data_IF_392982704452
#
_entry.id   IF_392982704452
#
_cell.length_a   1.000
_cell.length_b   1.000
_cell.length_c   1.000
_cell.angle_alpha   90.00
_cell.angle_beta   90.00
_cell.angle_gamma   90.00
#
_symmetry.space_group_name_H-M   'P 1'
#
loop_
_entity.id
_entity.type
_entity.pdbx_description
1 polymer ?
#
# COMPACT_ATOMS: atom_id res chain seq x y z
N UNK A 1 -16.88 -1.23 29.08
CA UNK A 1 -18.03 -2.00 28.41
C UNK A 1 -17.55 -2.27 27.11
N UNK A 2 -17.34 -3.94 26.75
CA UNK A 2 -17.18 -4.10 25.08
C UNK A 2 -18.36 -3.84 24.42
N UNK A 3 -17.97 -3.02 23.26
CA UNK A 3 -19.13 -3.07 22.48
C UNK A 3 -19.41 -4.37 21.72
N UNK A 4 -20.69 -4.90 21.55
CA UNK A 4 -20.83 -6.08 21.19
C UNK A 4 -20.73 -5.99 19.55
N UNK A 5 -19.77 -6.57 19.23
CA UNK A 5 -18.97 -6.46 17.58
C UNK A 5 -20.53 -7.41 16.77
N UNK A 6 -20.46 -6.52 15.81
CA UNK A 6 -21.78 -7.44 14.98
C UNK A 6 -21.94 -8.48 14.73
N UNK A 7 -22.91 -9.13 14.63
CA UNK A 7 -22.86 -10.38 14.29
C UNK A 7 -22.93 -10.90 12.78
N UNK A 8 -22.65 -9.53 11.55
CA UNK A 8 -22.71 -9.79 10.55
C UNK A 8 -22.64 -11.21 9.95
N UNK A 9 -22.69 -11.67 9.23
CA UNK A 9 -22.10 -12.97 8.08
C UNK A 9 -20.96 -12.37 7.07
N UNK A 10 -19.52 -12.59 7.14
CA UNK A 10 -18.67 -11.97 6.08
C UNK A 10 -19.08 -13.04 4.81
N UNK A 11 -18.99 -11.93 4.14
CA UNK A 11 -19.31 -12.36 2.55
C UNK A 11 -18.51 -13.40 2.11
N UNK A 12 -18.52 -13.89 0.92
CA UNK A 12 -18.03 -15.74 0.68
C UNK A 12 -16.73 -14.86 0.22
N UNK A 13 -15.83 -15.64 0.61
CA UNK A 13 -14.17 -15.48 -0.47
C UNK A 13 -14.02 -15.24 -1.21
N UNK A 14 -13.79 -14.49 -2.45
CA UNK A 14 -13.20 -14.49 -3.45
C UNK A 14 -11.64 -14.42 -4.06
N UNK A 15 -11.56 -15.23 -4.89
CA UNK A 15 -9.94 -15.31 -4.93
C UNK A 15 -9.43 -13.95 -5.02
N UNK A 16 -7.91 -14.13 -3.87
CA UNK A 16 -7.39 -12.15 -3.95
C UNK A 16 -6.74 -11.68 -4.98
N UNK A 17 -6.53 -12.52 -6.07
CA UNK A 17 -6.17 -12.51 -7.63
C UNK A 17 -6.82 -11.78 -8.02
N UNK A 18 -8.14 -12.21 -8.12
CA UNK A 18 -9.32 -11.71 -8.68
C UNK A 18 -9.79 -10.50 -8.66
N UNK A 19 -10.05 -10.14 -6.95
CA UNK A 19 -10.53 -9.04 -6.40
C UNK A 19 -9.60 -8.28 -6.28
N UNK A 20 -7.99 -8.32 -6.55
CA UNK A 20 -6.90 -7.55 -6.90
C UNK A 20 -6.89 -7.10 -8.14
N UNK A 21 -7.36 -7.66 -8.99
CA UNK A 21 -7.22 -7.54 -10.47
C UNK A 21 -8.30 -6.84 -10.98
N UNK A 22 -9.56 -6.64 -10.41
CA UNK A 22 -10.71 -5.90 -10.92
C UNK A 22 -10.13 -4.36 -10.00
N UNK A 23 -9.89 -4.63 -8.95
CA UNK A 23 -9.45 -3.14 -8.11
C UNK A 23 -7.82 -2.69 -8.83
N UNK A 24 -7.23 -3.04 -9.36
CA UNK A 24 -6.73 -2.59 -10.31
C UNK A 24 -6.99 -1.87 -11.24
N UNK A 25 -7.79 -2.43 -12.18
CA UNK A 25 -8.23 -1.95 -13.91
C UNK A 25 -9.20 -0.95 -13.06
N UNK A 26 -9.95 -0.79 -11.98
CA UNK A 26 -10.89 0.47 -11.51
C UNK A 26 -9.98 2.08 -10.98
N UNK A 27 -9.17 1.39 -10.23
CA UNK A 27 -8.37 2.21 -10.01
C UNK A 27 -6.86 2.86 -10.39
N UNK A 28 -6.57 2.25 -11.73
CA UNK A 28 -5.32 2.90 -12.16
C UNK A 28 -5.22 4.48 -12.77
N UNK A 29 -5.95 4.10 -13.21
CA UNK A 29 -6.88 5.47 -13.52
C UNK A 29 -6.94 6.94 -13.00
N UNK A 30 -6.51 6.44 -11.42
CA UNK A 30 -6.58 7.92 -10.32
C UNK A 30 -5.49 7.24 -9.46
N UNK A 31 -4.62 6.58 -10.13
CA UNK A 31 -3.71 6.44 -9.67
C UNK A 31 -1.81 7.04 -10.01
N UNK A 32 -1.35 6.82 -9.07
CA UNK A 32 0.62 7.44 -10.06
C UNK A 32 1.33 6.75 -9.29
N UNK A 33 1.79 5.93 -10.18
CA UNK A 33 3.70 5.31 -9.69
C UNK A 33 4.69 6.02 -10.22
N UNK A 34 5.33 6.96 -9.11
CA UNK A 34 6.57 7.26 -9.67
C UNK A 34 7.73 6.47 -10.10
N UNK A 35 8.32 6.58 -10.62
CA UNK A 35 9.64 6.22 -10.56
C UNK A 35 10.81 6.48 -10.17
N UNK A 36 11.60 6.44 -9.57
CA UNK A 36 13.16 7.45 -9.43
C UNK A 36 14.52 6.54 -9.80
N UNK A 37 15.15 7.18 -10.33
CA UNK A 37 16.76 6.91 -10.84
C UNK A 37 17.63 6.90 -9.79
N UNK A 38 18.09 6.20 -9.25
CA UNK A 38 19.13 5.94 -8.92
C UNK A 38 21.06 6.38 -9.47
N UNK A 39 21.91 6.41 -8.82
CA UNK A 39 23.05 7.57 -9.72
C UNK A 39 24.06 6.32 -10.74
N UNK A 40 23.38 4.90 -10.35
CA UNK A 40 23.66 4.00 -11.34
C UNK A 40 22.75 4.16 -12.64
N UNK A 41 21.76 4.60 -12.68
CA UNK A 41 21.03 4.34 -14.08
C UNK A 41 19.70 3.85 -13.75
N UNK A 42 19.86 2.81 -12.23
CA UNK A 42 18.92 2.00 -12.14
C UNK A 42 17.30 2.15 -11.37
N UNK A 43 16.25 1.94 -11.60
CA UNK A 43 14.99 2.75 -11.53
C UNK A 43 14.27 1.81 -10.28
N UNK A 44 13.74 2.17 -9.29
CA UNK A 44 13.03 2.09 -8.80
C UNK A 44 11.36 2.85 -8.54
N UNK A 45 10.55 1.23 -8.15
CA UNK A 45 9.21 2.07 -8.53
C UNK A 45 8.51 2.02 -7.28
N UNK A 46 8.28 3.71 -6.82
CA UNK A 46 7.73 3.89 -5.72
C UNK A 46 6.18 3.03 -5.21
N UNK A 47 6.01 2.82 -4.02
CA UNK A 47 4.06 3.05 -3.78
C UNK A 47 3.04 3.69 -4.51
N UNK A 48 2.30 2.87 -5.37
CA UNK A 48 0.99 3.55 -5.79
C UNK A 48 0.45 4.50 -4.39
N UNK A 49 0.11 5.51 -5.24
CA UNK A 49 -1.01 6.87 -4.52
C UNK A 49 -2.02 6.96 -5.33
N UNK A 50 -3.23 7.66 -4.60
CA UNK A 50 -4.43 7.89 -5.39
C UNK A 50 -4.19 9.39 -5.51
N UNK A 51 -4.57 9.82 -6.78
CA UNK A 51 -4.36 11.91 -6.87
C UNK A 51 -5.64 11.82 -6.75
N UNK A 52 -6.53 11.28 -7.21
CA UNK A 52 -8.14 11.50 -6.30
C UNK A 52 -8.70 10.67 -5.51
N UNK A 53 -8.81 10.73 -4.12
CA UNK A 53 -9.06 9.50 -3.20
C UNK A 53 -10.38 9.16 -3.47
N UNK A 54 -11.48 10.82 -3.89
CA UNK A 54 -12.84 10.67 -3.65
C UNK A 54 -13.24 9.26 -4.69
N UNK A 55 -12.48 9.52 -5.85
CA UNK A 55 -12.95 8.54 -7.27
C UNK A 55 -12.70 7.34 -6.92
N UNK A 56 -11.20 6.75 -6.21
CA UNK A 56 -11.08 5.96 -6.09
C UNK A 56 -12.04 4.94 -4.59
N UNK A 57 -12.25 5.69 -3.67
CA UNK A 57 -12.91 5.44 -3.23
C UNK A 57 -14.65 5.13 -3.41
N UNK A 58 -15.11 5.80 -4.68
CA UNK A 58 -16.33 5.31 -5.37
C UNK A 58 -15.98 3.93 -6.39
N UNK A 59 -14.96 4.11 -6.48
CA UNK A 59 -15.12 2.99 -7.19
C UNK A 59 -14.24 1.50 -6.50
N UNK A 60 -13.72 1.35 -5.85
CA UNK A 60 -13.89 0.84 -4.48
C UNK A 60 -14.98 0.02 -3.86
N UNK A 61 -16.32 0.71 -3.63
CA UNK A 61 -17.29 0.56 -3.14
C UNK A 61 -18.14 0.03 -4.52
N UNK A 62 -18.33 0.58 -5.89
CA UNK A 62 -19.04 0.36 -6.86
C UNK A 62 -18.50 -1.65 -7.05
N UNK A 63 -17.18 -1.68 -6.76
CA UNK A 63 -16.36 -3.03 -7.25
C UNK A 63 -16.65 -4.22 -6.70
N UNK A 64 -16.73 -3.72 -5.23
CA UNK A 64 -16.79 -4.53 -4.02
C UNK A 64 -18.07 -4.25 -2.99
N UNK A 65 -19.07 -4.15 -3.34
CA UNK A 65 -20.67 -3.37 -2.58
C UNK A 65 -20.38 -4.85 -1.62
N UNK A 66 -20.37 -6.00 -1.57
CA UNK A 66 -20.57 -6.97 -0.85
C UNK A 66 -19.68 -6.93 0.76
N UNK A 67 -18.33 -6.67 0.30
CA UNK A 67 -17.21 -6.36 1.37
C UNK A 67 -17.45 -4.99 1.91
N UNK A 68 -17.88 -3.90 1.19
CA UNK A 68 -17.93 -2.99 1.73
C UNK A 68 -19.62 -2.70 2.55
N UNK A 69 -20.74 -3.28 2.29
CA UNK A 69 -22.03 -3.45 3.00
C UNK A 69 -21.37 -4.15 4.01
N UNK A 70 -20.59 -5.29 4.46
CA UNK A 70 -20.31 -5.91 5.37
C UNK A 70 -19.17 -5.27 6.24
N UNK A 71 -18.57 -4.31 5.99
CA UNK A 71 -17.43 -3.28 6.66
C UNK A 71 -18.66 -2.33 7.48
N UNK A 72 -19.82 -1.74 6.34
CA UNK A 72 -20.52 -0.66 7.37
C UNK A 72 -21.09 -1.42 8.46
N UNK A 73 -21.64 -2.17 8.49
CA UNK A 73 -22.35 -2.80 9.60
C UNK A 73 -21.36 -3.34 11.05
N UNK A 74 -19.59 -3.27 10.71
CA UNK A 74 -18.75 -2.93 11.52
C UNK A 74 -18.66 -1.85 12.27
N UNK A 75 -18.29 -1.81 14.00
CA UNK A 75 -18.31 -0.54 14.43
C UNK A 75 -17.19 0.08 14.18
N UNK A 76 -16.37 -0.71 14.17
CA UNK A 76 -14.56 -0.20 13.77
C UNK A 76 -14.26 0.35 12.11
N UNK A 77 -15.22 0.04 11.85
CA UNK A 77 -15.22 0.78 10.21
C UNK A 77 -16.03 1.71 9.84
N UNK A 78 -15.24 3.27 9.84
CA UNK A 78 -15.57 4.49 9.21
C UNK A 78 -16.42 4.58 7.76
N UNK A 79 -17.27 5.67 7.56
CA UNK A 79 -17.63 5.71 6.41
C UNK A 79 -16.72 6.76 5.73
N UNK A 80 -15.83 7.29 5.75
CA UNK A 80 -14.82 8.06 5.09
C UNK A 80 -13.58 7.32 5.91
N UNK A 81 -12.35 6.36 4.99
CA UNK A 81 -10.99 6.24 5.54
C UNK A 81 -9.67 7.35 5.85
N UNK A 82 -9.15 8.16 6.56
CA UNK A 82 -8.90 9.11 6.70
C UNK A 82 -7.10 8.44 7.44
N UNK A 83 -6.21 9.54 7.38
CA UNK A 83 -5.14 9.42 7.98
C UNK A 83 -5.38 9.51 9.08
N UNK A 84 -6.13 9.74 10.44
CA UNK A 84 -6.78 9.41 11.82
C UNK A 84 -7.56 8.41 12.22
N UNK A 85 -7.76 7.38 11.03
CA UNK A 85 -9.02 6.59 11.52
C UNK A 85 -8.37 5.57 10.70
N UNK A 86 -7.29 5.42 9.92
CA UNK A 86 -6.84 4.36 8.79
C UNK A 86 -6.28 2.94 10.03
N UNK A 87 -5.74 3.61 10.76
CA UNK A 87 -5.56 1.94 11.58
C UNK A 87 -6.65 1.09 12.27
N UNK A 88 -7.51 2.06 12.52
CA UNK A 88 -8.45 1.24 13.09
C UNK A 88 -9.75 0.58 11.83
N UNK A 89 -9.61 0.97 10.74
CA UNK A 89 -10.07 0.70 9.71
C UNK A 89 -9.16 -0.45 8.71
N UNK A 90 -8.02 -0.72 8.92
CA UNK A 90 -6.90 -1.02 8.41
C UNK A 90 -6.99 -2.81 9.61
N UNK A 91 -7.50 -2.54 10.70
CA UNK A 91 -6.92 -4.06 11.91
C UNK A 91 -8.66 -4.14 11.84
N UNK A 92 -9.56 -3.41 11.38
CA UNK A 92 -11.14 -4.21 11.41
C UNK A 92 -10.90 -4.66 9.82
N UNK A 93 -10.53 -4.44 8.98
CA UNK A 93 -10.41 -5.07 7.67
C UNK A 93 -9.81 -6.53 7.71
N UNK A 94 -8.47 -6.33 8.30
CA UNK A 94 -7.51 -7.40 8.22
C UNK A 94 -7.85 -8.62 9.11
N UNK A 95 -9.00 -8.52 10.22
CA UNK A 95 -9.67 -9.68 10.67
C UNK A 95 -10.45 -10.51 9.90
N UNK A 96 -11.02 -9.89 8.76
CA UNK A 96 -11.41 -10.45 7.80
C UNK A 96 -10.85 -10.76 6.47
N UNK A 97 -9.40 -10.35 6.22
CA UNK A 97 -8.92 -10.64 4.92
C UNK A 97 -8.86 -11.52 3.97
N UNK A 98 -9.12 -12.59 4.48
CA UNK A 98 -9.92 -14.02 3.66
C UNK A 98 -11.42 -13.33 2.74
N UNK A 99 -12.39 -12.87 3.38
CA UNK A 99 -13.36 -12.75 2.97
C UNK A 99 -13.05 -11.19 2.00
N UNK A 100 -12.46 -10.23 2.39
CA UNK A 100 -12.17 -8.64 1.79
C UNK A 100 -10.74 -8.52 1.52
N UNK A 101 -10.85 -9.12 0.83
CA UNK A 101 -9.60 -8.74 -0.36
C UNK A 101 -8.99 -8.14 -1.13
N UNK A 102 -10.37 -7.20 -1.52
CA UNK A 102 -10.55 -6.35 -2.30
C UNK A 102 -10.10 -4.69 -1.40
N UNK A 103 -11.09 -4.56 -0.38
CA UNK A 103 -10.79 -3.70 0.96
C UNK A 103 -9.46 -4.00 1.18
N UNK A 104 -8.79 -4.96 1.72
CA UNK A 104 -7.54 -4.90 2.06
C UNK A 104 -6.38 -4.38 1.10
N UNK A 105 -6.60 -4.83 0.05
CA UNK A 105 -5.80 -3.96 -1.08
C UNK A 105 -5.88 -2.97 -1.24
N UNK A 106 -7.28 -2.08 -1.54
CA UNK A 106 -7.37 -0.82 -1.17
C UNK A 106 -7.10 -0.10 -0.37
N UNK A 107 -6.79 -0.20 0.99
CA UNK A 107 -6.66 0.25 2.06
C UNK A 107 -4.83 0.30 2.18
N UNK A 108 -4.56 -0.67 2.07
CA UNK A 108 -3.02 -1.05 1.85
C UNK A 108 -2.41 0.87 0.68
N UNK A 109 -3.32 1.12 -0.48
CA UNK A 109 -2.78 1.74 -1.22
C UNK A 109 -3.27 3.46 -1.08
N UNK A 110 -4.88 3.83 -0.45
CA UNK A 110 -5.24 4.56 0.74
C UNK A 110 -3.74 4.81 1.50
N UNK A 111 -3.41 4.12 2.55
CA UNK A 111 -2.40 4.42 3.52
C UNK A 111 -1.35 5.68 2.69
N UNK A 112 -0.60 4.88 1.51
CA UNK A 112 0.43 5.56 0.37
C UNK A 112 0.09 6.56 0.02
N UNK A 113 -1.08 7.42 0.25
CA UNK A 113 -1.09 8.69 -0.49
C UNK A 113 -1.71 9.61 0.89
N UNK A 114 -1.81 9.14 2.05
CA UNK A 114 -1.62 10.07 2.87
C UNK A 114 -0.16 10.99 3.16
N UNK A 115 -0.16 12.02 2.30
CA UNK A 115 0.72 12.97 2.61
C UNK A 115 2.16 12.79 3.28
N UNK A 116 2.97 11.37 2.81
CA UNK A 116 4.37 11.74 3.49
C UNK A 116 4.90 10.61 2.81
N UNK A 117 4.48 9.87 1.83
CA UNK A 117 5.32 8.31 1.94
C UNK A 117 6.03 8.75 0.04
N UNK A 118 5.08 9.46 -0.93
CA UNK A 118 6.38 9.67 -2.25
C UNK A 118 7.14 10.72 -1.50
N UNK A 119 6.94 11.82 -1.02
CA UNK A 119 7.83 12.78 -0.15
C UNK A 119 9.62 11.86 0.32
N UNK A 120 9.08 10.81 1.38
CA UNK A 120 9.90 10.31 2.04
C UNK A 120 10.58 9.09 1.06
N UNK A 121 10.65 8.87 -0.08
CA UNK A 121 10.61 8.15 -1.07
C UNK A 121 11.82 9.36 -1.75
N UNK A 122 11.68 10.37 -2.02
CA UNK A 122 12.15 11.05 -2.80
C UNK A 122 13.31 11.72 -1.83
N UNK A 123 13.48 12.24 -0.62
CA UNK A 123 14.36 12.59 0.45
C UNK A 123 15.26 11.33 0.71
N UNK A 124 14.56 10.02 0.67
CA UNK A 124 15.84 9.00 1.07
C UNK A 124 16.52 8.70 0.01
N UNK A 125 16.23 8.75 -1.86
CA UNK A 125 16.93 9.05 -2.84
C UNK A 125 18.08 10.15 -2.77
N UNK A 126 17.58 10.84 -2.55
CA UNK A 126 18.55 12.37 -2.73
C UNK A 126 19.65 12.00 -1.29
N UNK A 127 19.28 11.38 -0.23
CA UNK A 127 20.21 11.49 1.02
C UNK A 127 21.67 10.36 0.66
N UNK A 128 20.39 9.46 -0.45
CA UNK A 128 21.52 7.99 -0.92
C UNK A 128 22.62 8.94 -2.00
N UNK A 129 22.16 9.45 -2.90
CA UNK A 129 22.87 10.59 -3.75
C UNK A 129 24.00 11.54 -3.57
N UNK A 130 23.61 11.48 -1.96
CA UNK A 130 24.96 12.50 -1.29
C UNK A 130 25.94 11.43 -0.57
N UNK A 131 25.51 10.61 -0.03
CA UNK A 131 25.91 9.77 0.81
C UNK A 131 25.51 8.02 0.90
N UNK A 132 26.02 7.56 -0.57
CA UNK A 132 25.81 5.99 -1.00
C UNK A 132 26.32 5.17 0.02
N UNK A 133 25.54 4.58 1.37
CA UNK A 133 25.72 3.66 2.24
C UNK A 133 25.23 2.71 2.75
N UNK A 134 24.96 1.57 3.03
CA UNK A 134 24.01 0.74 4.11
C UNK A 134 22.41 1.39 4.93
N UNK A 135 22.94 2.13 5.59
CA UNK A 135 21.71 2.91 6.06
C UNK A 135 20.92 3.98 5.12
N UNK A 136 21.24 4.94 4.34
CA UNK A 136 20.63 5.29 2.82
C UNK A 136 20.02 4.27 2.20
N UNK A 137 20.55 2.96 1.48
CA UNK A 137 19.87 2.06 0.78
C UNK A 137 18.82 1.34 1.43
N UNK A 138 18.92 0.90 2.81
CA UNK A 138 17.91 0.30 3.75
C UNK A 138 17.35 1.58 3.74
N UNK A 139 17.23 2.74 4.19
CA UNK A 139 16.05 3.88 3.98
C UNK A 139 15.14 3.96 2.99
N UNK A 140 15.94 3.59 1.78
CA UNK A 140 15.33 3.50 0.31
C UNK A 140 14.19 1.83 0.51
N UNK A 141 14.71 0.78 0.84
CA UNK A 141 14.01 -0.41 1.05
C UNK A 141 13.46 -0.26 1.49
N UNK A 142 12.85 0.26 3.37
CA UNK A 142 11.71 0.61 3.74
C UNK A 142 10.55 1.22 3.21
N UNK A 143 10.73 2.24 2.79
CA UNK A 143 9.83 2.64 1.72
C UNK A 143 9.59 2.53 0.49
N UNK A 144 10.31 1.55 -0.52
CA UNK A 144 9.41 1.30 -1.74
C UNK A 144 9.22 -0.38 -1.48
N UNK A 145 7.98 -0.32 -2.49
CA UNK A 145 7.68 -1.67 -2.08
C UNK A 145 8.84 -3.17 -2.70
N UNK A 146 8.38 -4.28 -2.10
CA UNK A 146 9.30 -5.49 -1.81
C UNK A 146 8.71 -6.09 -3.20
N UNK A 147 8.76 -5.39 -4.71
CA UNK A 147 8.36 -6.21 -6.01
C UNK A 147 9.74 -6.99 -6.26
N UNK A 148 9.88 -7.99 -7.13
CA UNK A 148 11.55 -8.47 -7.56
C UNK A 148 11.96 -7.52 -8.22
N UNK A 149 11.21 -6.30 -8.97
CA UNK A 149 12.39 -5.90 -9.68
C UNK A 149 12.85 -4.72 -8.67
N UNK A 150 12.30 -4.32 -7.85
CA UNK A 150 13.01 -3.35 -6.60
C UNK A 150 13.77 -4.45 -5.94
N UNK A 151 13.95 -5.25 -5.48
CA UNK A 151 14.63 -6.31 -4.66
C UNK A 151 15.62 -6.45 -5.54
N UNK A 152 15.21 -7.05 -6.87
CA UNK A 152 16.86 -6.66 -7.63
C UNK A 152 17.71 -5.30 -7.90
N UNK A 153 16.98 -4.54 -8.03
CA UNK A 153 17.43 -2.97 -7.87
C UNK A 153 18.43 -2.83 -6.85
N UNK A 154 17.57 -2.89 -5.92
CA UNK A 154 17.99 -2.85 -4.57
C UNK A 154 19.25 -3.71 -4.22
N UNK A 155 18.91 -5.33 -4.67
CA UNK A 155 20.42 -5.94 -4.64
C UNK A 155 22.06 -5.69 -5.51
N UNK A 156 21.50 -4.93 -6.60
CA UNK A 156 22.51 -4.72 -7.34
C UNK A 156 23.32 -3.22 -7.05
N UNK A 157 22.47 -2.75 -6.74
CA UNK A 157 23.09 -1.25 -6.19
C UNK A 157 23.93 -1.69 -4.62
N UNK A 158 23.04 -2.71 -3.66
CA UNK A 158 23.76 -3.23 -2.74
C UNK A 158 24.85 -4.01 -2.81
N UNK A 159 25.26 -4.72 -3.70
CA UNK A 159 26.74 -5.34 -4.55
C UNK A 159 27.40 -4.43 -5.31
N UNK A 160 27.06 -2.95 -5.85
CA UNK A 160 28.03 -2.31 -6.40
C UNK A 160 28.83 -1.01 -5.22
N UNK A 161 28.01 -1.30 -4.09
CA UNK A 161 28.85 -0.60 -2.95
C UNK A 161 29.35 -1.32 -1.69
N UNK A 162 28.75 -2.44 -1.99
CA UNK A 162 29.81 -3.16 -0.85
C UNK A 162 29.00 -3.67 0.03
N UNK A 163 27.47 -2.88 0.24
CA UNK A 163 27.01 -2.93 1.69
C UNK A 163 25.98 -4.54 1.52
N UNK A 164 25.33 -4.73 2.69
CA UNK A 164 24.48 -6.13 2.82
C UNK A 164 23.25 -5.13 3.56
N UNK A 165 22.13 -5.46 2.43
CA UNK A 165 20.76 -5.10 2.80
C UNK A 165 20.42 -5.79 4.19
N UNK A 166 19.59 -5.19 4.94
CA UNK A 166 18.37 -6.41 5.53
C UNK A 166 17.03 -6.27 5.22
N UNK A 167 16.92 -7.72 4.57
CA UNK A 167 16.12 -7.65 3.48
C UNK A 167 14.82 -7.60 4.99
N UNK A 168 14.15 -7.52 5.07
CA UNK A 168 12.97 -7.55 5.83
C UNK A 168 11.97 -8.52 5.43
N UNK A 169 11.34 -9.62 5.60
CA UNK A 169 10.71 -10.67 5.04
C UNK A 169 9.95 -9.87 4.84
#
# INVERSE_FOLDING_TARGET
MRSARSTAEPPASVSREAAVAKMRECTDAYANTKTYTLESGRTLVAPVTFLDPEDVATCWRENNPEEVAFLEKQDCFPAQVTEQNWDNAWACAMEWDANLPGTTWYLSKVKNSFGVMPDSVAEAIKAYKKTPNAKTLQEIAELVPSTSSNQETLAAEAAAHGVTLEVAP
#
